data_IF_220683606977
#
_entry.id   IF_220683606977
#
_cell.length_a   1.000
_cell.length_b   1.000
_cell.length_c   1.000
_cell.angle_alpha   90.00
_cell.angle_beta   90.00
_cell.angle_gamma   90.00
#
_symmetry.space_group_name_H-M   'P 1'
#
loop_
_entity.id
_entity.type
_entity.pdbx_description
1 polymer ?
#
# COMPACT_ATOMS: atom_id res chain seq x y z
N UNK A 1 7.21 16.38 19.41
CA UNK A 1 5.68 16.44 19.41
C UNK A 1 5.34 17.47 17.84
N UNK A 2 4.83 16.12 16.74
CA UNK A 2 4.65 17.10 15.32
C UNK A 2 4.00 17.76 15.74
N UNK A 3 4.32 19.24 14.88
CA UNK A 3 3.55 20.42 14.94
C UNK A 3 2.08 20.24 14.70
N UNK A 4 1.23 20.27 15.09
CA UNK A 4 -0.11 20.43 14.73
C UNK A 4 -0.77 21.46 13.29
N UNK A 5 -0.34 22.28 13.14
CA UNK A 5 0.44 23.32 12.44
C UNK A 5 0.60 22.45 11.41
N UNK A 6 1.95 21.77 11.34
CA UNK A 6 2.40 21.77 10.15
C UNK A 6 1.84 20.15 9.61
N UNK A 7 1.13 19.49 10.58
CA UNK A 7 -0.05 18.48 9.79
C UNK A 7 -1.00 19.09 8.99
N UNK A 8 -1.82 20.12 9.97
CA UNK A 8 -2.65 20.75 8.94
C UNK A 8 -2.39 21.05 8.02
N UNK A 9 -0.98 22.18 7.31
CA UNK A 9 -0.81 22.27 6.66
C UNK A 9 -0.53 21.55 5.41
N UNK A 10 -0.10 20.66 5.78
CA UNK A 10 -0.02 19.11 4.60
C UNK A 10 -0.76 19.14 4.31
N UNK A 11 -1.97 18.77 5.28
CA UNK A 11 -3.36 18.14 5.02
C UNK A 11 -4.17 19.06 4.04
N UNK A 12 -4.20 20.05 4.52
CA UNK A 12 -4.61 21.11 3.50
C UNK A 12 -3.66 21.05 1.44
N UNK A 13 -2.47 21.35 1.36
CA UNK A 13 -2.22 20.91 0.20
C UNK A 13 -2.23 19.53 -0.39
N UNK A 14 -2.20 18.45 0.42
CA UNK A 14 -3.10 17.17 -0.10
C UNK A 14 -4.62 17.85 -0.34
N UNK A 15 -5.36 18.31 -0.01
CA UNK A 15 -6.65 18.12 -0.39
C UNK A 15 -6.75 19.08 -1.84
N UNK A 16 -5.81 20.00 -1.99
CA UNK A 16 -5.97 21.12 -3.15
C UNK A 16 -5.09 20.33 -3.97
N UNK A 17 -4.22 19.26 -4.26
CA UNK A 17 -3.59 18.91 -5.45
C UNK A 17 -4.60 17.91 -5.49
N UNK A 18 -5.04 17.07 -4.87
CA UNK A 18 -5.97 16.25 -5.13
C UNK A 18 -7.26 16.58 -6.05
N UNK A 19 -7.76 17.69 -5.32
CA UNK A 19 -8.70 18.24 -6.24
C UNK A 19 -8.65 19.15 -7.45
N UNK A 20 -7.14 19.85 -7.45
CA UNK A 20 -6.82 19.95 -8.93
C UNK A 20 -6.68 19.01 -9.76
N UNK A 21 -6.34 17.58 -9.55
CA UNK A 21 -5.47 17.26 -10.43
C UNK A 21 -6.98 15.83 -10.85
N UNK A 22 -8.00 15.61 -9.92
CA UNK A 22 -8.64 14.76 -9.80
C UNK A 22 -10.25 15.32 -9.86
N UNK A 23 -10.63 16.20 -9.55
CA UNK A 23 -11.51 16.96 -9.25
C UNK A 23 -12.65 16.73 -8.32
N UNK A 24 -13.92 15.69 -8.25
CA UNK A 24 -14.93 15.39 -7.42
C UNK A 24 -14.09 13.81 -7.33
N UNK A 25 -13.83 12.76 -8.61
CA UNK A 25 -13.60 11.95 -8.76
C UNK A 25 -12.22 11.49 -7.31
N UNK A 26 -11.45 12.66 -7.78
CA UNK A 26 -9.99 12.40 -6.83
C UNK A 26 -10.67 12.47 -5.35
N UNK A 27 -11.63 13.31 -4.53
CA UNK A 27 -11.85 13.23 -3.15
C UNK A 27 -12.33 12.02 -2.88
N UNK A 28 -13.74 11.42 -4.29
CA UNK A 28 -13.76 10.03 -4.16
C UNK A 28 -12.98 8.86 -3.41
N UNK A 29 -12.05 8.81 -4.49
CA UNK A 29 -10.84 8.09 -4.26
C UNK A 29 -9.79 8.32 -3.00
N UNK A 30 -10.21 9.60 -2.55
CA UNK A 30 -9.12 10.00 -1.32
C UNK A 30 -9.84 9.38 -0.17
N UNK A 31 -11.43 9.49 -0.17
CA UNK A 31 -12.05 9.07 0.74
C UNK A 31 -12.09 7.60 0.91
N UNK A 32 -12.20 6.67 0.21
CA UNK A 32 -11.87 5.55 -0.15
C UNK A 32 -10.23 4.89 0.49
N UNK A 33 -9.85 5.12 -0.45
CA UNK A 33 -8.26 5.08 0.14
C UNK A 33 -8.03 5.54 1.68
N UNK A 34 -8.65 6.33 2.53
CA UNK A 34 -8.72 6.29 3.88
C UNK A 34 -9.12 5.05 4.65
N UNK A 35 -10.80 4.73 3.93
CA UNK A 35 -11.25 4.01 4.56
C UNK A 35 -10.38 2.84 4.51
N UNK A 36 -9.91 2.44 3.69
CA UNK A 36 -9.41 0.92 3.01
C UNK A 36 -8.18 1.29 4.06
N UNK A 37 -7.07 2.48 4.08
CA UNK A 37 -6.30 2.48 4.96
C UNK A 37 -6.01 2.12 6.87
N UNK A 38 -7.89 3.08 7.07
CA UNK A 38 -8.10 2.25 8.46
C UNK A 38 -8.66 1.52 8.51
N UNK A 39 -9.21 0.00 7.22
CA UNK A 39 -9.42 -1.30 7.65
C UNK A 39 -8.17 -1.81 8.27
N UNK A 40 -7.53 -1.79 7.46
CA UNK A 40 -6.13 -2.33 6.90
C UNK A 40 -5.11 -1.83 7.90
N UNK A 41 -5.13 -0.71 8.91
CA UNK A 41 -4.78 -0.60 9.90
C UNK A 41 -5.76 -1.73 11.31
N UNK A 42 -7.01 -1.26 11.14
CA UNK A 42 -7.69 -2.09 12.04
C UNK A 42 -7.51 -3.78 12.47
N UNK A 43 -7.25 -4.27 10.46
CA UNK A 43 -6.82 -5.73 11.00
C UNK A 43 -5.56 -6.24 11.55
N UNK A 44 -4.98 -5.07 10.53
CA UNK A 44 -2.96 -5.01 11.08
C UNK A 44 -2.94 -5.24 12.55
N UNK A 45 -3.71 -4.16 13.44
CA UNK A 45 -3.64 -3.82 15.37
C UNK A 45 -4.36 -5.61 15.67
N UNK A 46 -5.68 -6.05 14.94
CA UNK A 46 -5.75 -7.15 15.80
C UNK A 46 -5.29 -8.83 15.45
N UNK A 47 -4.65 -8.64 13.89
CA UNK A 47 -4.01 -9.90 14.00
C UNK A 47 -2.65 -10.11 13.94
N UNK A 48 -1.60 -8.82 14.07
CA UNK A 48 -0.59 -8.57 14.53
C UNK A 48 0.08 -8.03 16.17
N UNK A 49 -0.91 -7.71 16.49
CA UNK A 49 -0.75 -7.10 17.72
C UNK A 49 -0.16 -5.55 17.78
N UNK A 50 -0.13 -4.97 16.59
CA UNK A 50 0.23 -3.52 16.01
C UNK A 50 1.04 -3.94 14.82
N UNK A 51 1.38 -2.71 13.82
CA UNK A 51 2.23 -2.48 13.41
C UNK A 51 3.61 -2.14 13.94
N UNK A 52 4.66 -3.39 14.05
CA UNK A 52 5.56 -3.19 14.59
C UNK A 52 6.48 -2.84 13.21
N UNK A 53 7.84 -2.97 13.42
CA UNK A 53 8.86 -3.12 12.50
C UNK A 53 9.35 -4.03 12.20
N UNK A 54 9.16 -5.15 12.76
CA UNK A 54 9.44 -6.18 12.77
C UNK A 54 8.40 -7.19 11.49
N UNK A 55 6.76 -6.73 11.86
CA UNK A 55 6.16 -7.61 10.84
C UNK A 55 6.45 -6.57 9.51
N UNK A 56 6.93 -5.27 9.90
CA UNK A 56 7.28 -4.64 8.16
C UNK A 56 8.18 -5.63 7.51
N UNK A 57 9.28 -5.37 8.38
CA UNK A 57 11.07 -6.25 7.70
C UNK A 57 10.43 -7.36 6.82
N UNK A 58 9.85 -8.31 7.97
CA UNK A 58 9.34 -9.93 7.71
C UNK A 58 8.83 -9.57 5.95
N UNK A 59 7.88 -8.71 6.29
CA UNK A 59 6.81 -8.49 4.71
C UNK A 59 7.64 -8.20 3.49
N UNK A 60 8.83 -7.58 3.86
CA UNK A 60 9.22 -7.26 2.73
C UNK A 60 10.64 -8.24 2.39
N UNK A 61 10.59 -9.00 3.12
CA UNK A 61 11.27 -10.38 3.04
C UNK A 61 10.79 -11.55 1.94
N UNK A 62 9.77 -11.66 3.05
CA UNK A 62 8.89 -12.45 2.11
C UNK A 62 7.95 -11.73 0.48
N UNK A 63 7.75 -10.40 0.21
CA UNK A 63 7.58 -10.23 -0.63
C UNK A 63 8.87 -10.08 -1.74
N UNK A 64 9.91 -9.93 -1.25
CA UNK A 64 11.74 -10.41 -1.97
C UNK A 64 11.38 -11.62 -2.29
N UNK A 65 11.22 -13.00 -1.85
CA UNK A 65 11.22 -14.18 -1.80
C UNK A 65 10.37 -14.48 -3.10
N UNK A 66 8.71 -13.87 -2.64
CA UNK A 66 7.68 -13.89 -3.63
C UNK A 66 7.91 -13.69 -5.49
N UNK A 67 9.01 -12.77 -5.43
CA UNK A 67 8.75 -11.94 -6.68
C UNK A 67 9.86 -12.41 -7.49
N UNK A 68 10.85 -13.58 -6.47
CA UNK A 68 11.69 -14.51 -7.33
C UNK A 68 11.47 -15.95 -7.79
N UNK A 69 10.30 -16.19 -6.86
CA UNK A 69 9.51 -17.60 -7.06
C UNK A 69 8.89 -17.36 -8.51
N UNK A 70 8.14 -15.82 -7.75
CA UNK A 70 7.32 -15.66 -9.44
C UNK A 70 8.27 -15.51 -11.05
N UNK A 71 9.43 -14.59 -10.58
CA UNK A 71 10.60 -14.58 -11.73
C UNK A 71 11.10 -15.98 -12.25
N UNK A 72 11.32 -17.04 -11.09
CA UNK A 72 11.95 -17.80 -11.82
C UNK A 72 11.06 -18.72 -12.38
N UNK A 73 9.63 -18.71 -12.39
CA UNK A 73 8.36 -19.63 -12.46
C UNK A 73 8.24 -19.44 -13.94
N UNK A 74 8.12 -18.03 -14.33
CA UNK A 74 7.79 -17.64 -15.67
C UNK A 74 8.14 -18.37 -16.97
N UNK A 75 9.45 -18.59 -17.06
CA UNK A 75 10.43 -19.25 -17.93
C UNK A 75 10.08 -20.81 -17.96
N UNK A 76 9.73 -21.24 -16.63
CA UNK A 76 9.43 -22.61 -16.87
C UNK A 76 7.87 -23.08 -17.14
N UNK A 77 6.98 -22.27 -16.72
CA UNK A 77 5.46 -22.19 -17.68
C UNK A 77 5.86 -21.80 -18.92
N UNK A 78 6.47 -21.14 -19.53
CA UNK A 78 6.50 -20.68 -21.25
C UNK A 78 7.32 -21.99 -21.88
N UNK A 79 7.80 -22.44 -21.32
CA UNK A 79 8.74 -23.68 -21.72
C UNK A 79 7.81 -24.84 -21.68
N UNK A 80 7.10 -24.76 -20.83
CA UNK A 80 5.78 -26.06 -20.88
C UNK A 80 4.88 -26.03 -21.93
N UNK A 81 4.48 -24.10 -22.32
CA UNK A 81 3.33 -24.15 -23.21
C UNK A 81 3.86 -24.01 -24.50
N UNK A 82 5.27 -23.93 -24.49
CA UNK A 82 5.87 -24.00 -26.04
C UNK A 82 6.09 -25.48 -26.74
N UNK A 83 6.17 -26.21 -25.85
CA UNK A 83 6.26 -28.04 -26.15
C UNK A 83 5.24 -28.87 -25.85
N UNK A 84 4.11 -28.35 -26.14
CA UNK A 84 2.80 -28.84 -26.28
C UNK A 84 2.43 -28.33 -27.75
#
# INVERSE_FOLDING_TARGET
MKDKRKIAAATGIMIAVVWFAGSFAGLIALAVSLAIAWLMKYVSFKSFGGISGDVFGASNEVTRLSSLIVMSSLPSLRLVMTTS
#
